data_IF_247299855392
#
_entry.id   IF_247299855392
#
_cell.length_a   1.000
_cell.length_b   1.000
_cell.length_c   1.000
_cell.angle_alpha   90.00
_cell.angle_beta   90.00
_cell.angle_gamma   90.00
#
_symmetry.space_group_name_H-M   'P 1'
#
loop_
_entity.id
_entity.type
_entity.pdbx_description
1 polymer ?
#
# COMPACT_ATOMS: atom_id res chain seq x y z
N UNK A 1 -22.56 -44.22 -31.57
CA UNK A 1 -21.25 -43.59 -32.32
C UNK A 1 -21.27 -42.63 -32.88
N UNK A 2 -22.07 -41.68 -32.52
CA UNK A 2 -21.96 -40.38 -32.94
C UNK A 2 -21.94 -38.95 -32.15
N UNK A 3 -21.93 -39.41 -30.89
CA UNK A 3 -21.80 -38.04 -29.69
C UNK A 3 -20.39 -37.97 -28.86
N UNK A 4 -19.04 -38.23 -29.50
CA UNK A 4 -18.09 -38.34 -28.83
C UNK A 4 -17.12 -37.28 -28.96
N UNK A 5 -17.13 -36.63 -30.43
CA UNK A 5 -16.24 -35.70 -31.29
C UNK A 5 -17.01 -34.42 -31.41
N UNK A 6 -18.29 -34.04 -30.45
CA UNK A 6 -18.44 -32.54 -29.99
C UNK A 6 -17.60 -32.37 -28.55
N UNK A 7 -17.07 -33.59 -27.72
CA UNK A 7 -16.76 -32.84 -26.30
C UNK A 7 -15.50 -32.33 -26.46
N UNK A 8 -14.47 -32.78 -27.28
CA UNK A 8 -13.04 -32.71 -27.57
C UNK A 8 -12.86 -31.03 -28.16
N UNK A 9 -13.60 -30.36 -29.14
CA UNK A 9 -13.56 -29.02 -29.62
C UNK A 9 -13.87 -27.90 -28.63
N UNK A 10 -14.63 -28.26 -27.30
CA UNK A 10 -14.97 -26.89 -26.27
C UNK A 10 -14.39 -27.01 -25.41
N UNK A 11 -12.88 -27.98 -25.37
CA UNK A 11 -11.78 -28.11 -24.22
C UNK A 11 -10.53 -27.34 -24.91
N UNK A 12 -10.84 -26.98 -26.06
CA UNK A 12 -9.33 -26.45 -26.79
C UNK A 12 -9.40 -25.02 -26.39
N UNK A 13 -10.94 -23.84 -26.55
CA UNK A 13 -11.33 -22.88 -26.49
C UNK A 13 -10.87 -22.08 -24.89
N UNK A 14 -10.81 -22.73 -23.86
CA UNK A 14 -9.89 -21.78 -22.22
C UNK A 14 -9.12 -21.89 -22.42
N UNK A 15 -7.85 -22.37 -23.14
CA UNK A 15 -6.41 -21.85 -23.08
C UNK A 15 -5.82 -20.65 -23.61
N UNK A 16 -6.69 -19.54 -23.07
CA UNK A 16 -6.50 -17.89 -23.45
C UNK A 16 -5.30 -17.69 -22.47
N UNK A 17 -4.46 -18.08 -23.54
CA UNK A 17 -2.63 -17.19 -22.71
C UNK A 17 -2.90 -16.53 -21.56
N UNK A 18 -2.86 -16.10 -20.64
CA UNK A 18 -2.46 -15.30 -20.15
C UNK A 18 -1.03 -14.88 -19.45
N UNK A 19 -0.88 -13.96 -20.72
CA UNK A 19 0.12 -13.39 -20.74
C UNK A 19 0.07 -12.12 -19.89
N UNK A 20 1.18 -12.15 -19.07
CA UNK A 20 1.70 -11.87 -17.97
C UNK A 20 2.87 -10.65 -18.76
N UNK A 21 1.91 -9.66 -18.89
CA UNK A 21 2.93 -8.32 -19.50
C UNK A 21 3.67 -8.25 -18.16
N UNK A 22 4.89 -8.09 -17.94
CA UNK A 22 5.82 -7.78 -16.50
C UNK A 22 6.30 -6.33 -17.63
N UNK A 23 5.67 -5.74 -17.14
CA UNK A 23 6.01 -4.14 -17.05
C UNK A 23 6.72 -3.98 -16.05
N UNK A 24 7.93 -3.34 -15.96
CA UNK A 24 8.53 -3.06 -14.95
C UNK A 24 8.17 -1.89 -15.25
N UNK A 25 7.91 -1.43 -13.48
CA UNK A 25 7.63 -0.25 -13.32
C UNK A 25 9.02 0.65 -12.58
N UNK A 26 9.15 1.24 -13.69
CA UNK A 26 10.37 2.18 -13.53
C UNK A 26 10.10 2.91 -11.94
N UNK A 27 10.71 2.60 -11.01
CA UNK A 27 10.62 3.17 -9.64
C UNK A 27 11.27 4.46 -9.66
N UNK A 28 10.45 5.42 -9.52
CA UNK A 28 10.45 6.77 -9.75
C UNK A 28 11.22 8.03 -8.44
N UNK A 29 11.08 7.01 -7.19
CA UNK A 29 11.39 7.62 -5.96
C UNK A 29 12.98 7.89 -5.45
N UNK A 30 13.14 9.26 -5.25
CA UNK A 30 14.24 8.98 -4.87
C UNK A 30 15.02 9.98 -6.32
N UNK A 31 14.37 10.02 -7.31
CA UNK A 31 15.37 10.59 -8.90
C UNK A 31 14.29 11.52 -9.05
N UNK A 32 14.46 12.83 -9.93
CA UNK A 32 13.73 13.50 -11.09
C UNK A 32 14.41 13.03 -12.01
N UNK A 33 14.85 12.08 -12.60
CA UNK A 33 15.88 11.52 -13.48
C UNK A 33 15.23 9.55 -14.09
N UNK A 34 14.39 9.91 -14.96
CA UNK A 34 13.79 9.00 -15.62
C UNK A 34 14.53 7.90 -15.99
N UNK A 35 15.59 7.91 -16.40
CA UNK A 35 16.93 7.09 -16.83
C UNK A 35 18.01 6.39 -16.33
N UNK A 36 18.22 6.66 -14.92
CA UNK A 36 18.81 6.24 -14.10
C UNK A 36 18.50 5.10 -13.39
N UNK A 37 19.17 3.68 -13.92
CA UNK A 37 19.49 2.53 -12.50
C UNK A 37 20.43 3.10 -11.61
N UNK A 38 19.66 4.09 -10.49
CA UNK A 38 20.60 4.38 -9.23
C UNK A 38 20.70 3.53 -8.49
N UNK A 39 22.02 3.16 -8.31
CA UNK A 39 21.98 2.22 -7.39
C UNK A 39 22.70 3.27 -6.03
N UNK A 40 22.02 4.10 -5.89
CA UNK A 40 22.24 5.39 -4.90
C UNK A 40 20.83 5.01 -3.69
N UNK A 41 20.29 4.65 -3.38
CA UNK A 41 18.99 4.26 -2.61
C UNK A 41 18.32 3.32 -2.83
N UNK A 42 18.24 2.78 -1.31
CA UNK A 42 17.49 1.56 -1.26
C UNK A 42 15.88 1.87 -1.21
N UNK A 43 15.53 1.11 -2.31
CA UNK A 43 14.28 1.46 -2.47
C UNK A 43 13.41 -0.24 -2.13
N UNK A 44 12.56 0.20 -0.94
CA UNK A 44 11.54 -1.33 -1.28
C UNK A 44 10.50 -1.24 -1.56
N UNK A 45 10.40 -2.26 -2.36
CA UNK A 45 8.95 -2.35 -3.08
C UNK A 45 7.99 -3.61 -3.06
N UNK A 46 6.76 -3.09 -2.24
CA UNK A 46 5.83 -3.98 -1.82
C UNK A 46 4.40 -4.24 -3.16
N UNK A 47 4.05 -4.48 -3.45
CA UNK A 47 3.58 -5.13 -5.13
C UNK A 47 2.36 -5.31 -4.30
N UNK A 48 0.96 -5.35 -4.95
CA UNK A 48 -0.30 -5.35 -5.16
C UNK A 48 -0.27 -6.80 -4.51
N UNK A 49 -0.14 -7.91 -4.86
CA UNK A 49 0.30 -8.99 -4.69
C UNK A 49 1.20 -9.37 -3.32
N UNK A 50 1.95 -9.06 -3.56
CA UNK A 50 2.51 -9.02 -1.54
C UNK A 50 2.19 -8.43 -0.63
N UNK A 51 1.09 -7.13 -0.86
CA UNK A 51 0.34 -6.90 -0.21
C UNK A 51 -0.56 -7.38 0.33
N UNK A 52 -1.23 -7.97 -0.56
CA UNK A 52 -2.42 -9.47 -0.98
C UNK A 52 -1.88 -10.43 0.35
N UNK A 53 -0.62 -11.21 -0.12
CA UNK A 53 -0.20 -11.98 0.66
C UNK A 53 -0.20 -12.03 2.13
N UNK A 54 0.35 -10.69 2.38
CA UNK A 54 0.41 -10.68 3.89
C UNK A 54 -0.82 -10.49 4.67
N UNK A 55 -2.43 -10.24 3.93
CA UNK A 55 -3.42 -10.60 4.25
C UNK A 55 -3.91 -10.06 5.72
N UNK A 56 -3.48 -8.55 5.40
CA UNK A 56 -4.01 -7.64 6.38
C UNK A 56 -5.43 -7.06 6.48
N UNK A 57 -5.55 -6.59 7.51
CA UNK A 57 -6.80 -6.83 8.01
C UNK A 57 -7.34 -4.71 7.43
N UNK A 58 -6.03 -3.79 7.50
CA UNK A 58 -5.98 -2.78 6.90
C UNK A 58 -4.69 -2.43 6.04
N UNK A 59 -4.46 -1.43 5.36
CA UNK A 59 -3.39 -0.92 4.95
C UNK A 59 -2.41 -0.31 6.00
N UNK A 60 -2.86 0.24 7.50
CA UNK A 60 -2.50 0.31 8.42
C UNK A 60 -1.74 -0.65 9.05
N UNK A 61 -1.51 -2.00 8.81
CA UNK A 61 -0.75 -2.74 9.66
C UNK A 61 0.30 -2.98 8.46
N UNK A 62 0.87 -2.14 7.33
CA UNK A 62 2.04 -2.38 6.47
C UNK A 62 3.39 -1.89 6.93
N UNK A 63 3.19 -1.40 8.01
CA UNK A 63 3.98 -1.10 9.36
C UNK A 63 4.55 -1.56 9.70
N UNK A 64 3.98 -2.79 10.50
CA UNK A 64 4.54 -4.19 10.94
C UNK A 64 5.36 -4.83 10.46
N UNK A 65 5.51 -4.86 8.76
CA UNK A 65 5.87 -5.65 7.91
C UNK A 65 7.46 -4.45 7.06
N UNK A 66 7.60 -3.04 7.53
CA UNK A 66 8.89 -2.23 6.91
C UNK A 66 9.65 -2.62 8.44
N UNK A 67 10.59 -3.10 7.63
CA UNK A 67 11.93 -3.24 8.84
C UNK A 67 12.27 -1.66 9.85
N UNK A 68 12.09 -0.73 8.62
CA UNK A 68 12.65 0.68 9.40
C UNK A 68 11.18 1.56 10.16
N UNK A 69 10.33 0.73 9.97
CA UNK A 69 9.08 1.56 10.64
C UNK A 69 9.60 1.25 12.00
N UNK A 70 9.49 2.20 13.00
CA UNK A 70 9.89 2.07 14.27
C UNK A 70 8.89 3.14 15.18
N UNK A 71 8.06 3.12 15.85
CA UNK A 71 7.28 3.83 16.38
C UNK A 71 5.58 4.26 15.49
N UNK A 72 5.60 3.69 15.03
CA UNK A 72 4.38 3.55 13.85
C UNK A 72 3.02 3.30 14.52
N UNK A 73 1.96 3.99 14.65
CA UNK A 73 0.66 3.38 15.23
C UNK A 73 0.03 2.90 14.15
N UNK A 74 -0.84 1.76 14.87
CA UNK A 74 -2.07 1.51 13.90
C UNK A 74 -3.17 1.31 14.70
N UNK A 75 -4.13 1.66 13.69
CA UNK A 75 -5.49 1.68 14.28
C UNK A 75 -5.93 1.10 15.90
N UNK A 76 -5.53 0.00 15.71
CA UNK A 76 -5.71 -1.13 16.51
C UNK A 76 -5.06 -0.88 17.87
N UNK A 77 -4.10 -0.09 17.84
CA UNK A 77 -2.50 0.28 18.63
C UNK A 77 -3.32 1.19 19.75
N UNK A 78 -4.05 2.02 19.44
CA UNK A 78 -4.12 3.59 20.25
C UNK A 78 -5.57 2.92 21.15
N UNK A 79 -5.61 2.88 22.32
CA UNK A 79 -6.65 2.69 23.39
C UNK A 79 -7.15 3.87 24.02
N UNK A 80 -5.74 5.40 23.78
CA UNK A 80 -6.00 6.52 24.33
C UNK A 80 -5.07 7.42 23.82
N UNK A 81 -6.01 8.66 23.79
CA UNK A 81 -5.47 9.84 23.32
C UNK A 81 -6.31 10.42 22.07
N UNK A 82 -5.65 11.50 21.68
CA UNK A 82 -6.19 12.55 20.69
C UNK A 82 -6.23 11.72 19.20
N UNK A 83 -5.39 10.44 18.67
CA UNK A 83 -5.16 10.40 17.30
C UNK A 83 -5.87 8.48 17.56
N UNK A 84 -6.33 8.56 18.43
CA UNK A 84 -7.10 7.48 18.21
C UNK A 84 -8.38 7.06 16.67
N UNK A 85 -7.86 5.63 16.53
CA UNK A 85 -8.61 5.23 15.39
C UNK A 85 -7.56 5.74 13.94
N UNK A 86 -6.59 6.56 14.07
CA UNK A 86 -5.52 7.10 13.47
C UNK A 86 -4.67 5.85 13.17
N UNK A 87 -3.63 5.76 12.10
CA UNK A 87 -2.49 5.29 12.12
C UNK A 87 -1.84 6.27 11.02
N UNK A 88 -0.13 5.87 11.45
CA UNK A 88 0.70 6.91 10.31
C UNK A 88 1.94 5.40 10.53
N UNK A 89 3.23 5.99 9.66
CA UNK A 89 4.30 5.12 9.67
C UNK A 89 5.34 6.43 9.97
N UNK A 90 6.23 5.64 10.73
CA UNK A 90 7.22 6.43 11.52
C UNK A 90 8.60 5.85 11.57
N UNK A 91 9.37 6.43 9.96
CA UNK A 91 10.43 5.58 9.09
C UNK A 91 11.58 6.16 10.44
N UNK A 92 12.34 4.89 11.31
CA UNK A 92 13.16 4.90 11.73
C UNK A 92 13.21 5.68 13.32
N UNK A 93 12.22 5.78 13.47
CA UNK A 93 11.77 6.39 15.16
C UNK A 93 12.02 7.44 14.91
N UNK A 94 12.36 8.42 14.00
CA UNK A 94 12.82 9.79 14.06
C UNK A 94 11.80 10.88 14.39
N UNK A 95 10.77 10.42 14.13
CA UNK A 95 9.46 11.42 14.56
C UNK A 95 7.97 11.10 13.59
N UNK A 96 7.53 11.03 13.24
CA UNK A 96 5.98 11.48 12.53
C UNK A 96 6.43 12.38 11.42
N UNK A 97 6.82 13.31 11.97
CA UNK A 97 6.98 15.07 10.85
C UNK A 97 8.14 14.26 9.82
N UNK A 98 8.91 13.64 10.48
CA UNK A 98 10.20 13.52 9.64
C UNK A 98 9.83 12.52 8.43
N UNK A 99 9.19 11.57 8.34
CA UNK A 99 8.65 10.80 7.06
C UNK A 99 7.40 11.82 6.81
N UNK A 100 8.14 11.76 5.05
CA UNK A 100 7.20 11.68 4.28
C UNK A 100 5.98 10.84 3.31
N UNK A 101 4.61 10.89 4.10
CA UNK A 101 3.69 10.15 2.93
C UNK A 101 3.06 10.62 1.85
N UNK A 102 3.57 10.28 1.01
CA UNK A 102 2.91 10.54 -0.83
C UNK A 102 2.07 9.30 -1.33
N UNK A 103 0.84 10.38 -1.98
CA UNK A 103 0.12 9.40 -2.53
C UNK A 103 0.08 9.76 -4.23
N UNK A 104 0.40 9.11 -4.93
CA UNK A 104 0.70 8.70 -6.63
C UNK A 104 2.07 9.70 -6.66
N UNK A 105 3.34 10.21 -5.69
CA UNK A 105 4.07 10.83 -5.90
C UNK A 105 3.83 12.62 -5.59
N UNK A 106 2.46 12.60 -5.52
CA UNK A 106 1.81 13.81 -4.57
C UNK A 106 1.92 14.13 -2.88
N UNK A 107 2.74 15.01 -2.40
CA UNK A 107 1.99 14.94 -1.13
C UNK A 107 1.03 15.13 -0.80
N UNK A 108 0.40 14.24 0.47
CA UNK A 108 -0.77 14.04 1.37
C UNK A 108 -1.00 14.84 2.66
N UNK A 109 -2.38 16.08 2.70
CA UNK A 109 -2.27 16.73 3.69
C UNK A 109 -1.74 15.82 5.58
N UNK A 110 -1.64 16.57 6.09
CA UNK A 110 -1.49 16.20 7.62
C UNK A 110 -2.96 16.15 7.98
N UNK A 111 -2.90 15.19 9.17
CA UNK A 111 -4.13 14.87 9.92
C UNK A 111 -4.64 16.20 10.61
N UNK A 112 -6.15 16.45 10.81
CA UNK A 112 -6.43 17.89 11.52
C UNK A 112 -5.83 17.69 13.07
N UNK A 113 -5.71 16.30 13.27
CA UNK A 113 -5.47 16.38 14.67
C UNK A 113 -3.98 16.06 14.74
N UNK A 114 -2.99 16.51 15.63
CA UNK A 114 -1.33 15.91 16.00
C UNK A 114 -1.68 14.71 16.53
N UNK A 115 -0.95 13.80 17.16
CA UNK A 115 -0.41 13.05 17.18
C UNK A 115 -0.15 13.18 18.68
N UNK A 116 -0.47 12.67 19.74
CA UNK A 116 0.02 13.01 21.14
C UNK A 116 1.41 13.40 21.87
N UNK A 117 2.64 13.26 20.92
CA UNK A 117 3.61 13.21 20.90
C UNK A 117 3.65 15.40 20.39
N UNK A 118 2.07 15.52 19.53
CA UNK A 118 2.29 16.83 19.02
C UNK A 118 2.83 17.02 17.64
N UNK A 119 3.40 15.80 17.18
CA UNK A 119 3.97 15.81 15.60
C UNK A 119 3.18 15.61 14.69
N UNK A 120 2.75 16.26 13.45
CA UNK A 120 1.95 16.41 12.38
C UNK A 120 2.59 15.19 12.10
N UNK A 121 1.93 14.39 10.81
CA UNK A 121 1.56 12.92 10.44
C UNK A 121 0.43 13.32 9.23
N UNK A 122 0.65 12.24 8.51
CA UNK A 122 -0.35 11.97 7.34
C UNK A 122 -1.55 10.67 8.28
N UNK A 123 -2.47 10.84 8.26
CA UNK A 123 -3.15 9.51 8.10
C UNK A 123 -3.43 8.04 7.02
N UNK A 124 -3.09 7.55 7.33
CA UNK A 124 -2.76 6.41 6.04
C UNK A 124 -4.43 5.68 6.14
N UNK A 125 -5.23 5.73 7.12
CA UNK A 125 -6.11 4.61 6.83
C UNK A 125 -7.01 5.38 5.71
N UNK A 126 -7.09 6.85 4.93
CA UNK A 126 -7.62 7.39 3.97
C UNK A 126 -7.61 6.56 2.86
N UNK A 127 -6.60 5.65 2.89
CA UNK A 127 -5.60 4.99 1.04
C UNK A 127 -6.87 3.38 1.85
N UNK A 128 -7.57 3.79 0.58
CA UNK A 128 -8.24 2.28 0.38
C UNK A 128 -7.39 1.08 -0.05
N UNK A 129 -7.10 0.33 0.58
CA UNK A 129 -6.06 -0.86 0.50
C UNK A 129 -6.26 -2.20 -0.87
N UNK A 130 -7.74 -1.87 -1.61
CA UNK A 130 -8.17 -2.80 -2.67
C UNK A 130 -7.47 -1.40 -3.81
N UNK A 131 -7.30 -0.54 -3.59
CA UNK A 131 -7.23 0.57 -4.35
C UNK A 131 -5.23 0.76 -5.36
N UNK A 132 -4.52 -0.08 -3.99
CA UNK A 132 -3.20 0.26 -4.31
C UNK A 132 -2.84 -0.87 -5.08
N UNK A 133 -2.18 -0.65 -6.07
CA UNK A 133 -1.17 -1.41 -6.93
C UNK A 133 0.55 -1.44 -6.51
N UNK A 134 0.64 -0.48 -5.34
CA UNK A 134 2.27 -0.73 -5.04
C UNK A 134 2.19 0.79 -3.92
N UNK A 135 3.31 -0.24 -2.97
CA UNK A 135 3.76 0.90 -1.70
C UNK A 135 5.51 1.01 -2.38
N UNK A 136 6.20 2.07 -2.15
CA UNK A 136 7.13 2.25 -2.47
C UNK A 136 7.73 3.15 -1.47
N UNK A 137 9.22 2.34 -0.75
CA UNK A 137 9.94 3.11 0.49
C UNK A 137 11.09 3.11 0.01
N UNK A 138 11.28 4.48 0.12
CA UNK A 138 12.51 5.12 0.28
C UNK A 138 13.15 5.17 1.84
N UNK A 139 14.39 4.18 2.14
CA UNK A 139 14.48 4.16 3.79
C UNK A 139 15.90 4.95 3.85
N UNK A 140 16.00 6.18 2.89
CA UNK A 140 17.16 7.23 3.33
C UNK A 140 16.39 8.05 3.69
N UNK A 141 17.23 9.41 4.10
CA UNK A 141 16.79 11.15 4.09
C UNK A 141 16.83 11.57 2.35
N UNK A 142 15.78 11.90 2.11
CA UNK A 142 15.63 12.50 0.95
C UNK A 142 15.14 14.03 0.79
N UNK A 143 15.76 14.65 1.67
CA UNK A 143 15.46 15.95 1.93
C UNK A 143 15.71 16.86 0.85
N UNK A 144 17.05 16.88 -0.09
CA UNK A 144 17.43 17.32 -1.37
C UNK A 144 16.56 17.49 -2.23
N UNK A 145 15.79 16.49 -2.35
CA UNK A 145 14.52 16.11 -3.52
C UNK A 145 13.11 16.78 -2.82
N UNK A 146 12.90 16.16 -1.57
CA UNK A 146 11.36 16.11 -1.06
C UNK A 146 11.29 17.05 -0.02
N UNK A 147 12.20 17.97 0.74
CA UNK A 147 12.05 18.62 1.67
C UNK A 147 12.37 18.04 3.33
N UNK A 148 12.29 19.15 4.03
CA UNK A 148 12.25 18.45 5.40
C UNK A 148 12.03 17.13 6.25
N UNK A 149 10.49 17.37 5.19
CA UNK A 149 9.67 16.39 5.90
C UNK A 149 9.94 14.73 5.24
N UNK A 150 11.21 14.95 5.05
CA UNK A 150 11.97 13.76 4.10
C UNK A 150 12.97 13.46 4.68
N UNK A 151 13.15 13.68 6.42
CA UNK A 151 14.62 13.41 6.87
C UNK A 151 14.61 11.72 7.10
N UNK A 152 13.80 11.36 7.51
CA UNK A 152 13.50 9.69 8.01
C UNK A 152 13.01 9.22 6.87
N UNK A 153 12.70 9.28 5.86
CA UNK A 153 12.23 8.52 4.41
C UNK A 153 11.20 9.49 3.80
N UNK A 154 10.88 8.19 2.86
CA UNK A 154 9.78 8.82 2.13
C UNK A 154 8.84 7.32 1.74
N UNK A 155 7.66 7.37 2.09
CA UNK A 155 6.73 6.35 2.00
C UNK A 155 5.91 6.52 0.32
N UNK A 156 5.65 6.05 -0.27
CA UNK A 156 4.73 6.75 -1.65
C UNK A 156 3.56 5.53 -2.11
N UNK A 157 2.15 5.90 -1.58
CA UNK A 157 1.25 4.56 -2.34
C UNK A 157 1.23 5.04 -3.53
N UNK A 158 1.17 4.12 -3.90
CA UNK A 158 0.66 3.94 -5.72
C UNK A 158 -0.54 3.31 -5.99
N UNK A 159 -1.71 4.55 -6.47
CA UNK A 159 -2.79 3.74 -6.90
C UNK A 159 -2.91 2.83 -8.10
N UNK A 160 -3.68 2.25 -8.81
CA UNK A 160 -3.90 1.97 -9.99
C UNK A 160 -4.60 2.99 -11.17
N UNK A 161 -3.46 3.20 -12.12
CA UNK A 161 -3.89 3.90 -12.63
C UNK A 161 -4.57 4.26 -13.88
N UNK A 162 -4.95 2.42 -14.37
CA UNK A 162 -5.29 1.56 -15.14
C UNK A 162 -5.92 0.59 -14.52
N UNK A 163 -7.41 0.06 -14.38
CA UNK A 163 -8.15 -1.47 -13.99
C UNK A 163 -8.92 -1.53 -15.31
N UNK A 164 -8.96 -2.66 -15.61
CA UNK A 164 -9.88 -3.56 -16.39
C UNK A 164 -10.26 -4.37 -15.57
N UNK A 165 -11.30 -4.84 -15.11
CA UNK A 165 -12.17 -5.76 -14.21
C UNK A 165 -12.52 -5.06 -12.79
N UNK A 166 -13.16 -6.60 -12.41
CA UNK A 166 -13.93 -6.29 -10.93
C UNK A 166 -13.02 -7.05 -9.43
N UNK A 167 -13.04 -6.30 -9.15
CA UNK A 167 -12.15 -7.41 -8.15
C UNK A 167 -12.84 -7.14 -6.35
N UNK A 168 -13.27 -7.91 -5.91
CA UNK A 168 -14.13 -8.34 -4.75
C UNK A 168 -13.03 -8.55 -2.89
N UNK A 169 -13.13 -8.17 -2.58
CA UNK A 169 -12.39 -7.92 -1.24
C UNK A 169 -13.40 -8.21 -0.11
N UNK A 170 -13.50 -9.37 0.74
CA UNK A 170 -14.17 -10.14 1.86
C UNK A 170 -13.07 -10.03 2.93
N UNK A 171 -13.37 -9.06 4.00
CA UNK A 171 -12.47 -9.30 5.07
C UNK A 171 -13.03 -9.99 6.18
N UNK A 172 -12.93 -10.80 7.67
CA UNK A 172 -13.22 -11.39 8.29
C UNK A 172 -12.41 -11.52 9.59
N UNK A 173 -11.85 -10.43 10.50
CA UNK A 173 -11.49 -10.74 11.85
C UNK A 173 -11.91 -10.65 12.52
N UNK A 174 -11.83 -12.14 13.70
CA UNK A 174 -12.21 -12.61 14.96
C UNK A 174 -10.97 -12.30 16.29
N UNK A 175 -11.18 -11.52 17.20
CA UNK A 175 -10.68 -11.74 18.03
C UNK A 175 -10.32 -12.82 18.96
N UNK A 176 -9.40 -13.76 19.49
CA UNK A 176 -9.58 -14.88 20.32
C UNK A 176 -10.15 -14.55 21.56
N UNK A 177 -10.03 -13.57 22.39
CA UNK A 177 -10.51 -13.27 23.63
C UNK A 177 -11.75 -12.93 23.86
N UNK A 178 -12.29 -11.87 23.19
CA UNK A 178 -12.90 -11.03 23.64
C UNK A 178 -14.16 -10.59 22.63
N UNK A 179 -14.22 -11.57 21.84
CA UNK A 179 -15.36 -12.15 20.88
C UNK A 179 -15.12 -10.67 19.82
N UNK A 180 -15.08 -9.64 19.82
CA UNK A 180 -14.87 -8.66 18.66
C UNK A 180 -14.46 -8.85 17.08
N UNK A 181 -15.82 -9.09 16.43
CA UNK A 181 -15.35 -9.63 15.06
C UNK A 181 -15.62 -8.11 14.24
N UNK A 182 -14.68 -8.07 13.06
CA UNK A 182 -14.86 -7.41 12.23
C UNK A 182 -14.41 -7.49 11.15
N UNK A 183 -15.60 -6.83 10.07
CA UNK A 183 -16.08 -7.85 8.76
C UNK A 183 -15.73 -6.58 7.94
N UNK A 184 -15.08 -6.65 6.43
CA UNK A 184 -14.84 -5.69 5.55
C UNK A 184 -15.56 -6.09 4.29
N UNK A 185 -16.09 -5.47 3.39
CA UNK A 185 -16.08 -5.77 2.21
C UNK A 185 -15.75 -4.31 1.37
N UNK A 186 -14.86 -4.65 -0.24
CA UNK A 186 -13.80 -3.59 -0.71
C UNK A 186 -14.21 -4.05 -1.85
N UNK A 187 -14.59 -2.97 -3.05
CA UNK A 187 -15.11 -3.44 -4.28
C UNK A 187 -14.53 -2.73 -5.13
N UNK A 188 -13.49 -3.02 -6.02
CA UNK A 188 -12.73 -1.69 -7.18
C UNK A 188 -12.90 -2.23 -8.29
N UNK A 189 -14.06 -1.74 -9.38
CA UNK A 189 -14.22 -1.82 -10.79
C UNK A 189 -13.71 -0.72 -11.72
N UNK A 190 -12.92 -1.29 -12.49
CA UNK A 190 -12.68 -0.43 -13.76
C UNK A 190 -12.97 -1.10 -15.18
N UNK A 191 -13.34 0.04 -16.55
CA UNK A 191 -12.89 -0.69 -17.39
C UNK A 191 -12.12 0.84 -18.27
N UNK A 192 -11.73 -0.25 -19.22
CA UNK A 192 -10.77 0.96 -20.31
C UNK A 192 -12.08 1.35 -21.38
N UNK A 193 -12.12 2.38 -21.33
CA UNK A 193 -13.31 3.32 -22.54
C UNK A 193 -12.80 3.64 -23.67
#
# INVERSE_FOLDING_TARGET
MKTLKGLSLFLIFFISSIIFSNEEEIVVLGSYLKDRTIEASPVDIFSAQKISDLNLSSISEIGKYIHTASGSHFQSDSLEGTDQGMANINLRGLNLSATLVMINSVRNTVAGVPAESGDSYVDINIIPQIAIEQLEILKEGATSLYGSDAVAGVVNFKTYKKYDGTKIKFTNQKTQHFGQTDRGLSLLHGSNL
#
